data_IF_880179276675
#
_entry.id   IF_880179276675
#
_cell.length_a   1.000
_cell.length_b   1.000
_cell.length_c   1.000
_cell.angle_alpha   90.00
_cell.angle_beta   90.00
_cell.angle_gamma   90.00
#
_symmetry.space_group_name_H-M   'P 1'
#
loop_
_entity.id
_entity.type
_entity.pdbx_description
1 polymer ?
#
# COMPACT_ATOMS: atom_id res chain seq x y z
N UNK A 1 -23.86 3.57 -22.41
CA UNK A 1 -24.03 4.55 -20.92
C UNK A 1 -24.57 2.83 -20.07
N UNK A 2 -23.85 2.83 -18.67
CA UNK A 2 -24.05 1.81 -17.86
C UNK A 2 -25.57 1.92 -17.31
N UNK A 3 -26.04 1.37 -16.99
CA UNK A 3 -27.61 1.79 -16.38
C UNK A 3 -27.99 0.61 -14.90
N UNK A 4 -26.76 0.41 -14.74
CA UNK A 4 -26.91 -0.80 -13.42
C UNK A 4 -26.50 0.65 -11.99
N UNK A 5 -26.70 0.00 -10.60
CA UNK A 5 -26.19 1.16 -10.15
C UNK A 5 -24.46 1.42 -9.75
N UNK A 6 -24.40 2.37 -9.43
CA UNK A 6 -23.07 2.96 -9.08
C UNK A 6 -23.11 4.15 -8.05
N UNK A 7 -22.07 3.97 -7.24
CA UNK A 7 -21.35 4.97 -6.54
C UNK A 7 -19.50 5.09 -6.44
N UNK A 8 -19.36 6.31 -5.79
CA UNK A 8 -17.84 5.99 -5.56
C UNK A 8 -17.79 5.80 -3.90
N UNK A 9 -16.31 4.89 -4.01
CA UNK A 9 -15.93 3.80 -3.20
C UNK A 9 -15.94 5.32 -1.19
N UNK A 10 -15.77 6.56 -2.10
CA UNK A 10 -15.60 7.41 -0.49
C UNK A 10 -16.83 7.75 0.02
N UNK A 11 -18.36 7.26 -0.40
CA UNK A 11 -19.27 7.33 -0.58
C UNK A 11 -20.15 6.26 -0.82
N UNK A 12 -19.60 5.33 0.01
CA UNK A 12 -20.34 3.95 0.31
C UNK A 12 -21.83 3.51 0.73
N UNK A 13 -22.52 3.22 -0.44
CA UNK A 13 -23.51 2.60 -0.73
C UNK A 13 -24.35 1.64 0.39
N UNK A 14 -24.01 1.63 1.32
CA UNK A 14 -24.51 0.57 2.76
C UNK A 14 -26.05 -0.31 2.29
N UNK A 15 -26.43 0.72 1.87
CA UNK A 15 -28.16 0.63 1.60
C UNK A 15 -28.42 -0.38 0.79
N UNK A 16 -27.69 -0.15 -0.52
CA UNK A 16 -27.35 -0.66 -1.67
C UNK A 16 -26.97 -2.54 -1.81
N UNK A 17 -25.82 -2.35 -0.36
CA UNK A 17 -24.77 -3.39 -0.58
C UNK A 17 -25.23 -4.28 0.77
N UNK A 18 -25.96 -3.58 1.28
CA UNK A 18 -25.63 -4.10 2.77
C UNK A 18 -24.26 -4.28 3.20
N UNK A 19 -24.07 -4.64 4.08
CA UNK A 19 -23.41 -4.31 5.40
C UNK A 19 -23.23 -3.02 6.15
N UNK A 20 -21.84 -2.80 6.87
CA UNK A 20 -21.66 -1.62 7.68
C UNK A 20 -20.51 -1.00 7.45
N UNK A 21 -20.08 0.27 8.12
CA UNK A 21 -18.75 0.46 8.47
C UNK A 21 -17.84 -0.42 9.29
N UNK A 22 -18.10 -1.37 9.71
CA UNK A 22 -17.50 -1.80 10.94
C UNK A 22 -16.57 -3.85 9.94
N UNK A 23 -17.32 -3.47 8.75
CA UNK A 23 -16.96 -4.55 8.34
C UNK A 23 -17.57 -6.03 8.02
N UNK A 24 -19.17 -5.88 8.20
CA UNK A 24 -20.30 -7.06 8.13
C UNK A 24 -19.71 -7.44 6.30
N UNK A 25 -20.82 -8.47 6.65
CA UNK A 25 -20.53 -8.73 5.21
C UNK A 25 -22.02 -7.91 4.08
N UNK A 26 -21.24 -7.51 3.01
CA UNK A 26 -22.41 -6.61 1.82
C UNK A 26 -23.23 -7.76 1.30
N UNK A 27 -23.60 -8.77 2.10
CA UNK A 27 -25.11 -9.58 1.68
C UNK A 27 -25.94 -9.43 0.73
N UNK A 28 -26.49 -8.25 -0.10
CA UNK A 28 -27.28 -7.51 -0.62
C UNK A 28 -26.52 -7.99 -2.38
N UNK A 29 -24.97 -8.04 -2.36
CA UNK A 29 -24.25 -8.48 -3.53
C UNK A 29 -24.16 -9.50 -3.59
N UNK A 30 -24.69 -10.84 -3.06
CA UNK A 30 -24.82 -12.27 -3.24
C UNK A 30 -24.70 -12.57 -4.70
N UNK A 31 -26.28 -12.33 -5.13
CA UNK A 31 -26.43 -12.40 -6.62
C UNK A 31 -25.61 -11.24 -7.86
N UNK A 32 -25.21 -10.49 -7.60
CA UNK A 32 -24.72 -9.24 -8.01
C UNK A 32 -23.52 -9.88 -8.98
N UNK A 33 -23.18 -8.76 -10.05
CA UNK A 33 -21.80 -8.69 -10.91
C UNK A 33 -21.35 -7.42 -10.40
N UNK A 34 -20.21 -7.37 -10.12
CA UNK A 34 -19.79 -6.28 -9.28
C UNK A 34 -18.54 -5.83 -10.29
N UNK A 35 -18.37 -4.47 -10.70
CA UNK A 35 -17.02 -4.03 -11.24
C UNK A 35 -16.66 -2.84 -10.43
N UNK A 36 -15.07 -2.99 -10.32
CA UNK A 36 -14.31 -2.11 -9.38
C UNK A 36 -13.25 -1.35 -10.41
N UNK A 37 -13.42 -0.13 -10.42
CA UNK A 37 -12.96 0.38 -11.92
C UNK A 37 -11.33 1.49 -10.34
N UNK A 38 -10.26 0.99 -11.15
CA UNK A 38 -8.66 1.42 -10.57
C UNK A 38 -8.57 0.21 -9.76
N UNK A 39 -7.29 0.35 -9.08
CA UNK A 39 -6.22 -0.31 -8.51
C UNK A 39 -5.64 0.13 -7.45
N UNK A 40 -5.97 1.37 -7.52
CA UNK A 40 -5.00 2.29 -5.92
C UNK A 40 -5.41 1.63 -4.46
N UNK A 41 -5.01 2.22 -3.74
CA UNK A 41 -4.87 2.22 -2.27
C UNK A 41 -6.70 1.98 -1.83
N UNK A 42 -7.17 2.67 -2.35
CA UNK A 42 -8.83 2.08 -1.91
C UNK A 42 -9.04 1.09 -2.59
N UNK A 43 -9.06 0.56 -3.71
CA UNK A 43 -9.28 -0.46 -4.22
C UNK A 43 -8.82 -1.57 -3.60
N UNK A 44 -7.47 -1.55 -3.32
CA UNK A 44 -7.00 -2.83 -2.28
C UNK A 44 -7.43 -3.07 -1.37
N UNK A 45 -8.17 -2.63 -0.96
CA UNK A 45 -8.90 -2.75 0.37
C UNK A 45 -10.31 -2.95 -0.09
N UNK A 46 -10.74 -2.52 -1.10
CA UNK A 46 -12.20 -2.93 -1.06
C UNK A 46 -12.23 -4.02 -1.98
N UNK A 47 -11.50 -4.69 -2.33
CA UNK A 47 -11.33 -5.82 -3.78
C UNK A 47 -11.75 -7.08 -2.89
N UNK A 48 -10.90 -7.20 -1.48
CA UNK A 48 -11.30 -8.65 -0.65
C UNK A 48 -12.49 -8.70 -0.18
N UNK A 49 -12.91 -7.53 0.31
CA UNK A 49 -14.36 -7.94 0.99
C UNK A 49 -15.55 -7.61 -0.57
N UNK A 50 -15.28 -7.30 -1.52
CA UNK A 50 -16.07 -7.30 -2.83
C UNK A 50 -16.24 -8.86 -3.24
N UNK A 51 -14.74 -9.33 -3.25
CA UNK A 51 -14.67 -10.39 -3.75
C UNK A 51 -15.70 -11.51 -2.88
N UNK A 52 -15.58 -11.55 -1.57
CA UNK A 52 -16.54 -12.75 -1.06
C UNK A 52 -17.74 -12.37 -0.46
N UNK A 53 -18.21 -11.26 -1.18
CA UNK A 53 -19.68 -10.27 -1.11
C UNK A 53 -20.65 -10.56 -2.09
N UNK A 54 -19.58 -10.30 -3.44
CA UNK A 54 -20.76 -10.40 -4.82
C UNK A 54 -20.20 -12.11 -5.34
N UNK A 55 -21.00 -11.78 -6.36
CA UNK A 55 -21.28 -13.12 -7.12
C UNK A 55 -19.96 -13.17 -8.51
N UNK A 56 -19.53 -12.28 -8.39
CA UNK A 56 -18.75 -11.83 -9.39
C UNK A 56 -17.92 -10.66 -9.71
N UNK A 57 -16.52 -10.58 -9.52
CA UNK A 57 -15.99 -9.41 -8.73
C UNK A 57 -15.39 -9.34 -10.35
N UNK A 58 -15.60 -7.97 -11.09
CA UNK A 58 -14.39 -7.43 -12.59
C UNK A 58 -13.40 -6.18 -11.92
N UNK A 59 -12.33 -7.02 -11.69
CA UNK A 59 -11.20 -5.45 -11.54
C UNK A 59 -10.36 -4.39 -12.69
N UNK A 60 -11.11 -3.33 -13.13
CA UNK A 60 -10.63 -2.71 -14.11
C UNK A 60 -9.83 -2.05 -13.80
N UNK A 61 -8.35 -2.06 -14.09
CA UNK A 61 -7.09 -1.53 -13.95
C UNK A 61 -6.32 -0.99 -15.61
N UNK A 62 -5.70 -0.29 -15.37
CA UNK A 62 -5.47 0.58 -16.69
C UNK A 62 -3.39 0.24 -16.30
N UNK A 63 -3.12 0.18 -15.18
CA UNK A 63 -2.27 -0.36 -14.63
C UNK A 63 -1.76 -1.15 -13.13
N UNK A 64 -0.97 -1.85 -13.23
CA UNK A 64 -0.92 -2.84 -12.04
C UNK A 64 -0.72 -1.67 -10.82
N UNK A 65 -1.16 -2.20 -9.80
CA UNK A 65 -0.65 -1.85 -8.41
C UNK A 65 0.28 -2.43 -8.00
N UNK A 66 1.41 -2.02 -7.18
CA UNK A 66 2.60 -2.26 -6.33
C UNK A 66 1.88 -3.24 -5.01
N UNK A 67 1.64 -4.06 -4.81
CA UNK A 67 0.91 -4.35 -3.68
C UNK A 67 1.55 -5.55 -1.92
N UNK A 68 2.70 -4.42 -1.36
CA UNK A 68 3.61 -5.08 -0.79
C UNK A 68 2.70 -5.52 0.49
N UNK A 69 3.62 -5.92 1.19
CA UNK A 69 3.67 -6.73 2.91
C UNK A 69 3.11 -5.41 3.98
N UNK A 70 2.57 -5.44 4.66
CA UNK A 70 2.41 -4.32 4.97
C UNK A 70 2.48 -4.82 6.85
N UNK A 71 2.77 -5.93 7.12
CA UNK A 71 2.92 -6.86 8.22
C UNK A 71 1.58 -6.22 9.62
N UNK A 72 0.49 -5.55 8.98
CA UNK A 72 -0.27 -5.01 10.26
C UNK A 72 -0.44 -5.81 11.44
N UNK A 73 -0.66 -5.16 12.31
CA UNK A 73 -0.45 -6.17 13.93
C UNK A 73 -0.84 -5.11 15.00
N UNK A 74 -2.03 -5.44 15.38
CA UNK A 74 -2.18 -4.93 17.15
C UNK A 74 -1.45 -4.08 17.34
N UNK A 75 -1.83 -2.75 17.86
CA UNK A 75 -1.17 -1.89 18.48
C UNK A 75 -0.42 -2.59 19.98
N UNK A 76 0.72 -2.62 20.67
CA UNK A 76 1.34 -2.83 21.52
C UNK A 76 0.81 -1.27 22.21
N UNK A 77 0.15 -1.98 23.54
CA UNK A 77 -0.30 -1.14 24.71
C UNK A 77 0.98 -0.35 25.36
N UNK A 78 1.94 -1.14 25.46
CA UNK A 78 3.54 -0.50 26.37
C UNK A 78 4.15 0.46 25.70
N UNK A 79 4.51 -0.16 24.06
CA UNK A 79 5.06 0.47 23.08
C UNK A 79 4.47 2.03 23.04
N UNK A 80 2.94 2.21 22.75
CA UNK A 80 2.24 3.01 22.45
C UNK A 80 2.01 4.24 23.77
N UNK A 81 2.19 3.66 25.14
CA UNK A 81 2.27 4.59 26.41
C UNK A 81 3.30 4.86 26.63
N UNK A 82 4.84 4.50 25.59
CA UNK A 82 5.87 5.59 25.66
C UNK A 82 6.07 6.41 24.58
N UNK A 83 5.30 6.36 23.69
CA UNK A 83 5.34 7.23 22.42
C UNK A 83 4.34 8.53 22.91
N UNK A 84 3.04 8.24 23.14
CA UNK A 84 2.00 8.87 23.78
C UNK A 84 2.26 9.58 25.03
N UNK A 85 3.06 10.52 24.87
CA UNK A 85 3.79 11.51 25.64
C UNK A 85 3.69 12.50 24.64
N UNK A 86 3.73 14.34 26.02
CA UNK A 86 3.70 15.60 25.26
C UNK A 86 5.00 15.46 24.26
N UNK A 87 4.54 15.85 23.00
CA UNK A 87 5.20 16.34 21.54
C UNK A 87 5.10 14.69 21.07
N UNK A 88 5.09 13.85 21.40
CA UNK A 88 5.68 12.08 21.00
C UNK A 88 4.81 12.29 19.19
N UNK A 89 3.85 12.34 19.64
CA UNK A 89 2.94 13.01 18.02
C UNK A 89 3.66 13.57 17.36
N UNK A 90 3.86 14.67 17.66
CA UNK A 90 5.09 15.60 16.64
C UNK A 90 6.14 15.01 15.91
N UNK A 91 6.73 14.39 16.81
CA UNK A 91 7.79 14.06 16.84
C UNK A 91 7.81 12.59 15.46
N UNK A 92 6.93 11.55 16.18
CA UNK A 92 6.62 10.61 15.08
C UNK A 92 6.35 11.44 13.86
N UNK A 93 5.28 12.06 13.56
CA UNK A 93 4.84 12.72 12.02
C UNK A 93 6.04 13.38 11.75
N UNK A 94 7.39 14.19 12.64
CA UNK A 94 8.21 15.02 11.93
C UNK A 94 9.41 13.85 11.63
N UNK A 95 9.92 12.87 12.32
CA UNK A 95 10.40 11.58 11.64
C UNK A 95 9.90 10.96 10.78
N UNK A 96 8.55 10.40 10.35
CA UNK A 96 7.97 9.93 9.12
C UNK A 96 8.07 10.84 7.96
N UNK A 97 8.01 12.40 8.31
CA UNK A 97 8.18 13.18 6.89
C UNK A 97 9.41 13.03 6.49
N UNK A 98 10.43 13.21 7.25
CA UNK A 98 11.77 13.35 7.14
C UNK A 98 12.31 12.14 6.24
N UNK A 99 11.98 10.96 6.75
CA UNK A 99 12.16 9.71 5.62
C UNK A 99 11.61 9.62 4.59
N UNK A 100 10.57 10.10 4.82
CA UNK A 100 9.52 10.32 3.28
C UNK A 100 10.03 11.53 2.63
N UNK A 101 10.21 12.48 2.61
CA UNK A 101 11.06 13.42 1.48
C UNK A 101 12.58 12.71 1.22
N UNK A 102 13.51 12.23 1.55
CA UNK A 102 14.56 12.16 1.09
C UNK A 102 15.35 12.63 2.12
N UNK A 103 14.82 12.74 3.49
CA UNK A 103 15.83 13.70 4.63
C UNK A 103 16.52 12.70 5.34
N UNK A 104 16.74 13.85 6.05
CA UNK A 104 18.26 13.21 7.36
C UNK A 104 17.88 12.28 8.31
N UNK A 105 16.73 12.25 8.56
CA UNK A 105 16.54 11.10 9.83
C UNK A 105 17.89 10.30 10.58
N UNK A 106 17.97 10.60 11.51
CA UNK A 106 18.99 9.64 11.76
C UNK A 106 18.35 8.41 11.77
N UNK A 107 17.16 8.05 12.41
CA UNK A 107 16.37 6.93 13.15
C UNK A 107 15.28 6.91 11.92
N UNK A 108 14.99 5.54 11.70
CA UNK A 108 13.22 5.52 11.22
C UNK A 108 12.65 4.81 12.39
N UNK A 109 11.77 5.63 13.11
CA UNK A 109 11.33 5.32 14.54
C UNK A 109 9.39 4.30 13.89
N UNK A 110 9.17 4.19 12.40
CA UNK A 110 8.09 3.61 11.72
C UNK A 110 8.26 2.54 11.65
N UNK A 111 9.66 1.83 10.93
CA UNK A 111 10.31 0.21 10.75
C UNK A 111 9.52 -0.19 10.05
N UNK A 112 8.58 0.20 8.97
CA UNK A 112 7.42 -0.68 8.60
C UNK A 112 7.12 -0.46 6.80
N UNK A 113 6.64 -1.02 6.09
CA UNK A 113 6.55 -0.81 4.51
C UNK A 113 6.67 0.61 4.20
N UNK A 114 5.97 1.44 4.73
CA UNK A 114 5.94 3.00 4.21
C UNK A 114 8.07 4.02 3.95
N UNK A 115 8.63 3.20 4.99
CA UNK A 115 9.80 3.87 4.69
C UNK A 115 11.15 2.92 4.27
N UNK A 116 10.46 1.54 4.15
CA UNK A 116 11.55 0.57 3.45
C UNK A 116 12.30 1.00 2.12
N UNK A 117 11.98 2.37 1.53
CA UNK A 117 12.37 1.91 0.52
C UNK A 117 13.45 3.35 0.62
N UNK A 118 12.87 4.27 1.53
CA UNK A 118 13.60 5.12 2.10
C UNK A 118 14.83 4.77 2.75
N UNK A 119 15.02 3.55 3.63
CA UNK A 119 15.94 2.72 4.17
C UNK A 119 17.38 2.55 3.31
N UNK A 120 16.46 1.83 2.13
CA UNK A 120 17.75 1.17 0.62
C UNK A 120 17.92 2.26 0.62
N UNK A 121 17.15 3.54 0.24
CA UNK A 121 18.21 4.60 -0.76
C UNK A 121 19.04 5.33 0.15
N UNK A 122 18.94 5.46 1.69
CA UNK A 122 20.01 5.80 2.65
C UNK A 122 21.07 4.80 2.55
N UNK A 123 20.88 3.78 2.86
CA UNK A 123 21.82 3.02 2.64
C UNK A 123 22.49 2.94 1.28
N UNK A 124 22.34 2.97 -0.10
CA UNK A 124 23.38 2.74 -0.93
C UNK A 124 23.91 4.35 -0.87
N UNK A 125 23.30 5.25 -0.88
CA UNK A 125 24.07 6.96 -0.30
C UNK A 125 24.84 6.75 0.35
N UNK A 126 24.49 6.23 1.79
CA UNK A 126 25.84 5.97 2.97
C UNK A 126 27.21 5.56 2.31
N UNK A 127 26.83 4.14 1.77
CA UNK A 127 27.79 3.37 1.45
C UNK A 127 28.97 4.41 0.47
N UNK A 128 28.62 5.45 -0.28
CA UNK A 128 29.13 6.12 -1.32
C UNK A 128 30.32 6.78 -0.70
N UNK A 129 31.10 6.88 -1.04
CA UNK A 129 32.35 8.08 -0.53
C UNK A 129 31.60 9.62 -0.59
N UNK A 130 32.64 9.99 0.14
CA UNK A 130 31.69 11.49 0.83
C UNK A 130 31.42 12.34 -0.64
N UNK A 131 32.78 12.29 -1.66
CA UNK A 131 33.05 12.80 -2.95
C UNK A 131 32.05 12.42 -3.73
N UNK A 132 31.50 11.30 -3.37
CA UNK A 132 30.43 10.29 -5.13
C UNK A 132 29.61 11.18 -4.17
N UNK A 133 28.68 11.49 -3.52
CA UNK A 133 27.12 12.06 -3.14
C UNK A 133 26.63 13.39 -4.11
N UNK A 134 26.99 13.12 -5.18
CA UNK A 134 26.33 13.89 -6.11
C UNK A 134 25.01 13.83 -6.29
N UNK A 135 24.46 14.63 -6.80
CA UNK A 135 22.92 14.49 -7.25
C UNK A 135 22.65 13.45 -8.34
N UNK A 136 23.27 13.14 -8.89
CA UNK A 136 23.31 12.04 -10.38
C UNK A 136 23.52 10.66 -9.46
N UNK A 137 24.37 10.66 -8.90
CA UNK A 137 24.35 9.06 -7.86
C UNK A 137 23.56 8.81 -6.79
N UNK A 138 22.92 9.80 -6.47
CA UNK A 138 21.64 9.70 -5.76
C UNK A 138 20.69 9.69 -6.45
N UNK A 139 20.52 9.93 -7.58
CA UNK A 139 19.36 9.81 -8.46
C UNK A 139 19.36 8.10 -8.89
N UNK A 140 20.74 7.90 -9.01
CA UNK A 140 20.76 6.54 -9.42
C UNK A 140 20.48 5.43 -8.09
N UNK A 141 21.10 5.84 -7.12
CA UNK A 141 20.74 4.80 -5.73
C UNK A 141 19.29 5.08 -5.85
N UNK A 142 18.50 6.22 -5.79
CA UNK A 142 17.20 5.91 -6.22
C UNK A 142 16.51 4.78 -7.49
N UNK A 143 17.06 4.88 -7.91
CA UNK A 143 16.46 4.22 -9.53
C UNK A 143 16.56 2.48 -9.57
N UNK A 144 17.57 2.30 -8.77
CA UNK A 144 18.44 0.88 -8.45
C UNK A 144 17.45 0.47 -6.82
N UNK A 145 16.70 0.86 -6.28
CA UNK A 145 16.44 0.92 -4.83
C UNK A 145 15.12 0.64 -4.89
N UNK A 146 14.28 1.37 -6.19
CA UNK A 146 12.84 1.48 -6.46
C UNK A 146 12.86 0.11 -7.46
N UNK A 147 14.13 -0.14 -8.84
CA UNK A 147 13.90 -1.16 -8.92
C UNK A 147 13.91 -2.81 -8.37
N UNK A 148 15.01 -2.52 -7.60
CA UNK A 148 15.45 -4.06 -6.59
C UNK A 148 13.36 -4.06 -5.51
N UNK A 149 13.41 -3.14 -5.20
CA UNK A 149 11.99 -3.48 -4.66
C UNK A 149 10.11 -3.88 -5.78
N UNK A 150 10.91 -3.38 -6.89
CA UNK A 150 9.67 -3.47 -7.55
C UNK A 150 9.78 -5.14 -8.30
N UNK A 151 11.29 -5.76 -8.56
CA UNK A 151 11.31 -7.08 -8.76
C UNK A 151 10.99 -7.73 -7.83
N UNK A 152 10.89 -6.96 -5.87
CA UNK A 152 10.56 -8.15 -5.29
C UNK A 152 9.31 -8.71 -5.07
N UNK A 153 8.30 -7.52 -5.36
CA UNK A 153 6.93 -7.62 -5.54
C UNK A 153 6.59 -8.31 -6.63
N UNK A 154 7.25 -8.14 -7.38
CA UNK A 154 6.63 -8.86 -9.14
C UNK A 154 7.01 -10.30 -8.63
N UNK A 155 8.04 -10.98 -8.08
CA UNK A 155 8.64 -12.09 -7.32
C UNK A 155 7.47 -12.51 -6.53
N UNK A 156 6.66 -12.17 -5.70
CA UNK A 156 5.82 -12.06 -4.68
C UNK A 156 4.15 -12.46 -5.64
N UNK A 157 4.19 -11.53 -6.49
CA UNK A 157 2.87 -11.96 -7.33
C UNK A 157 2.99 -13.17 -7.74
N UNK A 158 3.92 -13.55 -9.13
CA UNK A 158 4.33 -15.20 -9.09
C UNK A 158 4.08 -16.25 -7.94
N UNK A 159 4.26 -16.01 -6.77
CA UNK A 159 4.15 -16.53 -5.21
C UNK A 159 3.18 -16.81 -5.09
N UNK A 160 1.79 -15.70 -5.08
CA UNK A 160 0.62 -15.74 -4.68
C UNK A 160 -0.45 -16.13 -5.64
N UNK A 161 -0.42 -15.92 -6.56
CA UNK A 161 -1.01 -15.66 -7.73
C UNK A 161 -1.17 -17.00 -9.04
N UNK A 162 -1.74 -18.53 -7.94
CA UNK A 162 -1.67 -19.50 -9.21
C UNK A 162 -1.71 -19.36 -10.61
N UNK A 163 -2.73 -18.58 -11.62
CA UNK A 163 -3.08 -17.90 -12.91
C UNK A 163 -1.82 -17.41 -13.28
N UNK A 164 -1.19 -18.34 -14.14
CA UNK A 164 0.00 -17.27 -14.95
C UNK A 164 0.02 -16.00 -16.07
N UNK A 165 -1.41 -16.40 -16.14
CA UNK A 165 -1.88 -15.44 -17.27
C UNK A 165 -2.46 -14.04 -15.74
N UNK A 166 -2.95 -14.28 -15.26
CA UNK A 166 -3.41 -13.18 -14.08
C UNK A 166 -2.44 -12.53 -13.64
N UNK A 167 -1.01 -13.21 -13.31
CA UNK A 167 -0.14 -13.05 -12.59
C UNK A 167 0.80 -12.13 -13.54
N UNK A 168 1.12 -12.06 -14.67
CA UNK A 168 1.85 -11.26 -15.71
C UNK A 168 0.89 -9.74 -16.05
N UNK A 169 -0.20 -10.23 -15.67
CA UNK A 169 -1.11 -9.14 -15.79
C UNK A 169 -1.51 -7.71 -14.46
N UNK A 170 -0.52 -8.28 -13.37
CA UNK A 170 -0.63 -7.72 -11.85
C UNK A 170 0.96 -7.17 -11.56
N UNK A 171 1.78 -7.70 -12.70
CA UNK A 171 3.22 -7.21 -12.66
C UNK A 171 3.54 -6.17 -13.86
#
# INVERSE_FOLDING_TARGET
MFKGHSFHTSRWDYDYTGGDPRGALMEKLADKRVGIIGTGATSVQCVPHLARACKELYVFQRTPSSVDVRANAPIDPEWFAGIATSGGQQRWLENFTANQAGGSAEEDLVQDGWTDLSRRIRAKVLDLPREQRTPANMLAAFEDSDFEKMEEIRARVDTIVEDRETAARLK
#
